data_IF_940082050293
#
_entry.id   IF_940082050293
#
_cell.length_a   1.000
_cell.length_b   1.000
_cell.length_c   1.000
_cell.angle_alpha   90.00
_cell.angle_beta   90.00
_cell.angle_gamma   90.00
#
_symmetry.space_group_name_H-M   'P 1'
#
loop_
_entity.id
_entity.type
_entity.pdbx_description
1 polymer ?
#
# COMPACT_ATOMS: atom_id res chain seq x y z
N UNK A 1 -8.93 35.03 6.31
CA UNK A 1 -7.71 35.00 6.74
C UNK A 1 -7.65 33.46 5.76
N UNK A 2 -6.37 33.39 4.86
CA UNK A 2 -6.47 32.71 3.56
C UNK A 2 -5.43 31.38 4.44
N UNK A 3 -5.96 30.29 4.24
CA UNK A 3 -5.06 29.57 5.08
C UNK A 3 -3.61 28.78 3.87
N UNK A 4 -2.45 29.61 4.82
CA UNK A 4 -1.22 28.74 4.28
C UNK A 4 -0.91 26.96 4.29
N UNK A 5 -0.45 26.73 2.89
CA UNK A 5 -0.48 25.45 2.87
C UNK A 5 1.51 25.03 2.58
N UNK A 6 2.00 23.99 3.23
CA UNK A 6 3.08 23.84 3.66
C UNK A 6 3.29 22.96 1.54
N UNK A 7 4.51 23.13 1.62
CA UNK A 7 4.89 23.50 -0.15
C UNK A 7 5.56 21.98 -0.31
N UNK A 8 5.94 21.46 0.79
CA UNK A 8 6.57 19.96 1.05
C UNK A 8 5.41 19.07 1.19
N UNK A 9 4.68 18.95 2.11
CA UNK A 9 3.66 17.87 2.06
C UNK A 9 2.85 18.52 1.87
N UNK A 10 2.32 19.76 1.20
CA UNK A 10 0.90 20.25 0.98
C UNK A 10 0.34 20.01 2.03
N UNK A 11 0.17 19.95 3.10
CA UNK A 11 -0.71 20.01 4.54
C UNK A 11 -0.78 21.82 4.95
N UNK A 12 -1.75 22.46 5.74
CA UNK A 12 -2.30 23.73 5.82
C UNK A 12 -0.60 23.58 6.77
N UNK A 13 -0.06 24.71 6.91
CA UNK A 13 1.05 25.06 8.00
C UNK A 13 0.93 24.86 9.83
N UNK A 14 -0.40 24.53 9.78
CA UNK A 14 -0.35 24.05 11.57
C UNK A 14 -0.42 22.86 11.68
N UNK A 15 -0.89 21.97 10.81
CA UNK A 15 -0.34 20.53 10.98
C UNK A 15 0.46 19.85 9.93
N UNK A 16 1.84 21.08 9.67
CA UNK A 16 2.69 20.31 9.06
C UNK A 16 3.33 19.40 9.70
N UNK A 17 3.64 17.94 8.97
CA UNK A 17 4.39 16.62 9.04
C UNK A 17 5.88 16.72 8.86
N UNK A 18 6.43 17.52 7.67
CA UNK A 18 8.16 18.01 7.65
C UNK A 18 8.52 17.68 8.59
N UNK A 19 8.34 18.27 10.10
CA UNK A 19 9.76 17.88 10.78
C UNK A 19 9.90 16.37 12.11
N UNK A 20 8.31 15.59 11.63
CA UNK A 20 8.24 14.61 12.21
C UNK A 20 8.29 13.32 11.26
N UNK A 21 8.92 13.87 9.90
CA UNK A 21 9.20 12.72 9.14
C UNK A 21 10.57 12.70 8.37
N UNK A 22 10.98 11.18 9.17
CA UNK A 22 12.53 11.09 8.39
C UNK A 22 12.61 10.31 7.11
N UNK A 23 13.36 10.60 6.14
CA UNK A 23 13.70 10.01 5.17
C UNK A 23 14.11 8.48 5.38
N UNK A 24 13.39 7.36 4.29
CA UNK A 24 13.84 5.98 4.45
C UNK A 24 14.43 5.76 3.31
N UNK A 25 15.66 4.89 3.38
CA UNK A 25 16.07 4.26 2.39
C UNK A 25 15.18 2.76 1.72
N UNK A 26 14.93 2.89 1.03
CA UNK A 26 14.33 1.95 0.18
C UNK A 26 15.44 1.22 -0.59
N UNK A 27 15.55 -0.13 -0.60
CA UNK A 27 17.06 -0.72 -1.57
C UNK A 27 15.96 -1.05 -2.63
N UNK A 28 14.74 -0.73 -3.24
CA UNK A 28 14.38 -1.36 -4.21
C UNK A 28 13.36 -0.18 -4.72
N UNK A 29 13.18 0.55 -6.06
CA UNK A 29 12.15 1.31 -6.58
C UNK A 29 10.66 1.03 -6.10
N UNK A 30 9.75 1.60 -6.17
CA UNK A 30 8.57 1.55 -5.68
C UNK A 30 7.94 2.45 -6.44
N UNK A 31 6.47 1.96 -6.95
CA UNK A 31 5.59 2.55 -7.92
C UNK A 31 4.19 2.65 -7.22
N UNK A 32 3.78 3.32 -7.21
CA UNK A 32 2.61 3.64 -6.76
C UNK A 32 1.53 3.77 -7.92
N UNK A 33 0.86 3.05 -7.96
CA UNK A 33 -0.01 3.33 -9.02
C UNK A 33 -1.67 3.80 -8.31
N UNK A 34 -2.39 4.49 -8.68
CA UNK A 34 -3.23 5.53 -7.98
C UNK A 34 -4.41 5.72 -8.46
N UNK A 35 -5.44 5.60 -8.37
CA UNK A 35 -6.63 5.80 -9.42
C UNK A 35 -6.87 7.10 -9.25
N UNK A 36 -7.30 7.79 -10.67
CA UNK A 36 -7.56 8.94 -10.97
C UNK A 36 -8.46 9.83 -9.94
N UNK A 37 -9.53 9.17 -9.50
CA UNK A 37 -10.70 9.58 -8.78
C UNK A 37 -10.10 9.39 -7.17
N UNK A 38 -8.94 9.08 -6.91
CA UNK A 38 -8.33 9.15 -5.48
C UNK A 38 -7.43 10.16 -5.07
N UNK A 39 -6.62 11.03 -6.21
CA UNK A 39 -5.69 11.94 -6.69
C UNK A 39 -6.30 13.25 -5.91
N UNK A 40 -7.51 13.58 -6.20
CA UNK A 40 -8.23 14.70 -5.85
C UNK A 40 -8.81 14.99 -4.34
N UNK A 41 -8.62 13.80 -3.90
CA UNK A 41 -8.80 13.41 -2.50
C UNK A 41 -7.85 14.23 -1.09
N UNK A 42 -8.42 15.99 -0.59
CA UNK A 42 -7.65 15.78 0.09
C UNK A 42 -7.43 15.10 1.77
N UNK A 43 -6.99 13.72 1.60
CA UNK A 43 -6.36 12.64 2.53
C UNK A 43 -5.42 12.44 1.46
N UNK A 44 -4.66 12.56 0.60
CA UNK A 44 -3.71 11.90 0.31
C UNK A 44 -2.45 11.83 0.42
N UNK A 45 -2.53 10.37 1.20
CA UNK A 45 -1.13 9.98 2.26
C UNK A 45 0.05 9.90 1.24
N UNK A 46 -0.17 10.35 -0.21
CA UNK A 46 1.15 10.39 -1.35
C UNK A 46 2.05 11.68 -1.23
N UNK A 47 1.69 12.58 -0.71
CA UNK A 47 2.82 13.69 -0.67
C UNK A 47 3.45 13.48 0.82
N UNK A 48 3.15 12.76 2.17
CA UNK A 48 3.89 12.37 3.14
C UNK A 48 4.77 11.49 2.76
N UNK A 49 4.16 10.48 1.94
CA UNK A 49 5.09 8.94 2.07
C UNK A 49 6.37 9.57 1.13
N UNK A 50 5.94 10.70 -0.16
CA UNK A 50 7.11 11.57 -0.91
C UNK A 50 8.41 11.31 0.19
N UNK A 51 7.60 12.17 1.31
CA UNK A 51 8.93 12.33 2.21
C UNK A 51 9.64 11.88 3.14
N UNK A 52 8.73 10.57 3.21
CA UNK A 52 9.77 9.41 3.96
C UNK A 52 10.39 8.71 2.51
N UNK A 53 9.97 8.36 1.58
CA UNK A 53 10.14 7.90 0.54
C UNK A 53 10.80 8.43 -0.89
N UNK A 54 11.73 9.37 -0.92
CA UNK A 54 12.08 10.51 -1.99
C UNK A 54 12.33 9.40 -3.04
N UNK A 55 12.64 8.40 -3.45
CA UNK A 55 12.63 7.94 -5.00
C UNK A 55 10.97 7.24 -5.20
N UNK A 56 10.18 7.58 -4.81
CA UNK A 56 9.00 6.72 -5.02
C UNK A 56 8.25 7.66 -6.11
N UNK A 57 7.92 6.16 -7.06
CA UNK A 57 6.96 6.85 -8.63
C UNK A 57 5.81 7.00 -8.16
N UNK A 58 5.13 8.03 -8.76
CA UNK A 58 3.11 7.68 -8.46
C UNK A 58 3.02 7.77 -9.89
N UNK A 59 1.89 7.19 -10.36
CA UNK A 59 1.41 7.12 -11.86
C UNK A 59 -0.05 7.17 -11.26
N UNK A 60 -0.84 8.42 -12.10
CA UNK A 60 -1.72 8.88 -11.55
C UNK A 60 -2.78 8.19 -12.89
N UNK A 61 -3.39 6.62 -12.58
CA UNK A 61 -4.07 6.99 -14.16
C UNK A 61 -4.96 5.14 -13.98
N UNK A 62 -5.68 4.76 -14.35
CA UNK A 62 -6.54 3.55 -14.93
C UNK A 62 -5.60 2.53 -15.75
N UNK A 63 -4.90 3.16 -16.57
CA UNK A 63 -3.66 2.02 -16.84
C UNK A 63 -2.44 2.48 -17.64
N UNK A 64 -1.78 0.89 -16.91
CA UNK A 64 -0.43 1.47 -16.76
C UNK A 64 0.26 0.48 -17.57
N UNK A 65 0.96 0.54 -19.05
CA UNK A 65 1.79 -0.13 -19.34
C UNK A 65 2.40 -1.30 -18.45
N UNK A 66 2.71 -2.27 -19.02
CA UNK A 66 4.27 -2.96 -18.39
C UNK A 66 5.18 -2.52 -17.87
N UNK A 67 5.99 -2.30 -16.77
CA UNK A 67 6.85 -1.82 -16.29
C UNK A 67 7.98 -2.54 -17.39
N UNK A 68 9.26 -1.65 -17.27
CA UNK A 68 10.54 -2.32 -17.65
C UNK A 68 11.05 -3.61 -16.82
N UNK A 69 11.97 -3.98 -16.96
CA UNK A 69 12.20 -5.05 -15.96
C UNK A 69 13.18 -4.20 -15.19
N UNK A 70 13.39 -4.59 -13.58
CA UNK A 70 14.22 -3.80 -12.73
C UNK A 70 16.09 -4.14 -13.28
N UNK A 71 16.82 -3.71 -12.43
CA UNK A 71 18.23 -3.69 -12.45
C UNK A 71 18.52 -5.51 -11.83
N UNK A 72 18.01 -5.50 -11.10
CA UNK A 72 18.09 -6.75 -10.66
C UNK A 72 16.77 -7.06 -9.89
N UNK A 73 16.32 -8.91 -9.31
CA UNK A 73 15.24 -9.41 -9.19
C UNK A 73 13.77 -9.09 -10.25
N UNK A 74 12.39 -9.10 -9.51
CA UNK A 74 11.56 -9.03 -10.62
C UNK A 74 10.35 -7.94 -9.65
N UNK A 75 9.17 -7.01 -10.08
CA UNK A 75 8.58 -6.57 -9.83
C UNK A 75 7.39 -7.59 -9.28
N UNK A 76 7.15 -6.77 -7.54
CA UNK A 76 6.48 -7.78 -6.67
C UNK A 76 5.23 -6.75 -6.88
N UNK A 77 3.66 -7.94 -6.32
CA UNK A 77 2.71 -6.78 -6.04
C UNK A 77 2.74 -6.43 -4.67
N UNK A 78 2.51 -5.46 -4.15
CA UNK A 78 1.69 -5.59 -2.62
C UNK A 78 0.27 -5.18 -2.69
N UNK A 79 -0.20 -6.40 -2.33
CA UNK A 79 -1.68 -6.63 -2.35
C UNK A 79 -2.34 -7.82 -2.13
N UNK A 80 -3.69 -7.81 -0.99
CA UNK A 80 -3.72 -9.24 -0.94
C UNK A 80 -4.31 -10.05 -2.25
N UNK A 81 -3.71 -10.86 -2.26
CA UNK A 81 -4.06 -12.04 -3.42
C UNK A 81 -4.30 -13.64 -2.86
N UNK A 82 -4.70 -14.36 -3.42
CA UNK A 82 -4.93 -15.86 -2.72
C UNK A 82 -3.24 -16.39 -2.38
N UNK A 83 -2.94 -16.04 -3.30
CA UNK A 83 -0.82 -16.73 -3.39
C UNK A 83 0.09 -15.83 -2.81
N UNK A 84 -0.58 -14.41 -2.25
CA UNK A 84 0.39 -13.68 -1.98
C UNK A 84 1.12 -13.94 -0.72
N UNK A 85 2.39 -13.81 -0.48
CA UNK A 85 3.33 -14.15 0.43
C UNK A 85 3.25 -12.99 1.38
N UNK A 86 2.64 -13.80 2.94
CA UNK A 86 2.19 -12.90 4.36
C UNK A 86 3.67 -12.25 4.44
N UNK A 87 3.97 -11.16 4.71
CA UNK A 87 4.70 -10.39 5.22
C UNK A 87 5.42 -10.80 6.55
N UNK A 88 4.05 -10.84 7.48
CA UNK A 88 3.63 -10.84 8.61
C UNK A 88 3.64 -12.47 9.74
N UNK A 89 4.15 -13.46 8.61
CA UNK A 89 3.84 -14.76 9.00
C UNK A 89 5.40 -15.11 9.62
N UNK A 90 5.29 -15.54 10.79
CA UNK A 90 6.23 -15.83 11.78
C UNK A 90 7.23 -16.83 10.58
N UNK A 91 8.37 -16.75 10.91
CA UNK A 91 9.33 -17.84 9.96
C UNK A 91 9.47 -17.45 8.36
N UNK A 92 8.92 -16.27 7.86
CA UNK A 92 8.80 -15.89 6.09
C UNK A 92 10.24 -15.70 6.11
N UNK A 93 10.81 -16.53 5.20
CA UNK A 93 12.42 -15.85 4.02
C UNK A 93 11.59 -14.93 3.09
N UNK A 94 11.53 -13.63 3.57
CA UNK A 94 11.61 -12.86 2.05
C UNK A 94 11.90 -12.99 1.06
N UNK A 95 11.82 -13.38 -0.07
CA UNK A 95 12.99 -13.15 -1.20
C UNK A 95 13.08 -12.21 -1.36
N UNK A 96 13.99 -11.21 -0.84
CA UNK A 96 14.25 -9.70 -0.60
C UNK A 96 15.61 -9.77 -1.90
N UNK A 97 16.55 -11.08 -2.39
CA UNK A 97 16.96 -10.72 -3.45
C UNK A 97 16.41 -11.05 -4.89
N UNK A 98 15.40 -11.37 -4.81
CA UNK A 98 14.05 -11.45 -5.78
C UNK A 98 13.48 -9.97 -6.11
N UNK A 99 13.39 -9.60 -5.23
CA UNK A 99 12.66 -8.51 -5.21
C UNK A 99 13.21 -7.08 -5.68
N UNK A 100 12.87 -7.13 -7.07
CA UNK A 100 13.59 -5.81 -7.81
C UNK A 100 12.95 -4.46 -7.88
N UNK A 101 11.51 -4.44 -7.47
CA UNK A 101 10.88 -3.15 -7.26
C UNK A 101 9.34 -3.87 -6.50
N UNK A 102 8.69 -2.86 -5.92
CA UNK A 102 7.42 -2.56 -5.78
C UNK A 102 6.47 -2.24 -6.54
N UNK A 103 5.47 -2.66 -6.89
CA UNK A 103 3.95 -2.37 -6.96
C UNK A 103 2.84 -2.44 -6.00
N UNK A 104 2.61 -1.10 -5.87
CA UNK A 104 1.55 -0.57 -5.00
C UNK A 104 0.46 0.21 -5.52
N UNK A 105 -1.10 -0.59 -5.42
CA UNK A 105 -2.42 -0.10 -5.59
C UNK A 105 -2.72 1.19 -4.27
N UNK A 106 -3.50 2.43 -5.08
CA UNK A 106 -3.71 3.46 -4.01
C UNK A 106 -5.16 3.55 -4.45
N UNK A 107 -5.98 3.87 -3.88
CA UNK A 107 -7.29 4.00 -3.25
C UNK A 107 -8.17 2.77 -2.49
N UNK A 108 -9.53 3.21 -2.36
CA UNK A 108 -10.31 2.33 -1.82
C UNK A 108 -10.51 0.80 -2.25
N UNK A 109 -10.53 -0.41 -1.91
CA UNK A 109 -11.10 -1.60 -2.29
C UNK A 109 -11.82 -1.69 -3.64
N UNK A 110 -12.83 -0.91 -3.99
CA UNK A 110 -13.29 -1.06 -5.13
C UNK A 110 -12.55 -0.34 -6.03
N UNK A 111 -11.84 0.46 -6.48
CA UNK A 111 -10.68 1.02 -7.08
C UNK A 111 -9.38 0.59 -7.81
N UNK A 112 -9.29 0.03 -6.29
CA UNK A 112 -7.75 -0.71 -6.26
C UNK A 112 -7.80 -2.18 -7.34
N UNK A 113 -9.49 -2.99 -7.17
CA UNK A 113 -9.73 -4.16 -7.93
C UNK A 113 -9.71 -3.55 -9.57
N UNK A 114 -10.48 -2.46 -9.79
CA UNK A 114 -10.83 -2.23 -10.93
C UNK A 114 -9.11 -1.74 -11.49
N UNK A 115 -8.23 -1.27 -10.86
CA UNK A 115 -7.11 -0.98 -11.31
C UNK A 115 -6.28 -2.39 -11.72
N UNK A 116 -6.27 -3.76 -11.01
CA UNK A 116 -6.03 -4.97 -11.31
C UNK A 116 -6.53 -5.21 -12.19
N UNK A 117 -8.03 -5.43 -12.46
CA UNK A 117 -8.92 -5.54 -13.76
C UNK A 117 -8.35 -4.85 -15.18
N UNK A 118 -8.17 -3.63 -15.11
CA UNK A 118 -7.39 -2.88 -15.76
C UNK A 118 -5.98 -2.92 -16.50
N UNK A 119 -5.39 -3.76 -16.03
CA UNK A 119 -4.00 -3.98 -15.68
C UNK A 119 -3.53 -5.44 -15.69
N UNK A 120 -3.79 -6.34 -16.64
CA UNK A 120 -4.37 -7.84 -16.20
C UNK A 120 -2.64 -8.37 -15.63
N UNK A 121 -1.27 -7.48 -16.44
CA UNK A 121 -0.25 -7.97 -16.31
C UNK A 121 0.27 -8.35 -14.89
N UNK A 122 -0.36 -7.02 -14.15
CA UNK A 122 -0.64 -6.58 -12.99
C UNK A 122 -0.31 -8.03 -11.83
N UNK A 123 -1.62 -9.18 -12.28
CA UNK A 123 -1.83 -10.60 -11.60
C UNK A 123 -0.71 -11.13 -12.22
N UNK A 124 -0.13 -10.99 -13.31
CA UNK A 124 0.97 -12.13 -13.33
C UNK A 124 2.54 -11.81 -12.32
N UNK A 125 2.28 -11.10 -11.30
CA UNK A 125 3.49 -10.44 -10.47
C UNK A 125 3.20 -11.74 -9.44
N UNK A 126 4.50 -11.65 -8.79
CA UNK A 126 5.04 -12.18 -7.35
C UNK A 126 3.79 -11.64 -6.32
N UNK A 127 3.31 -12.09 -5.63
CA UNK A 127 2.20 -10.86 -4.16
C UNK A 127 2.72 -10.63 -3.28
N UNK A 128 2.59 -9.46 -2.01
CA UNK A 128 3.36 -9.66 -0.76
C UNK A 128 1.73 -9.42 -0.44
N UNK A 129 1.49 -9.64 0.60
CA UNK A 129 0.27 -9.07 1.67
C UNK A 129 0.37 -9.35 3.16
N UNK A 130 0.17 -8.28 3.54
CA UNK A 130 0.27 -8.44 5.13
C UNK A 130 -1.11 -8.77 5.80
N UNK A 131 -1.22 -9.51 6.86
CA UNK A 131 -2.04 -9.98 7.41
C UNK A 131 -2.23 -9.68 8.90
N UNK A 132 -1.29 -8.93 9.31
CA UNK A 132 -1.18 -8.05 11.09
C UNK A 132 -0.84 -6.16 10.16
N UNK A 133 -1.27 -5.86 9.55
CA UNK A 133 -1.79 -4.48 9.36
C UNK A 133 -1.67 -4.12 10.76
N UNK A 134 -1.30 -3.47 11.02
CA UNK A 134 -1.68 -2.76 12.44
C UNK A 134 -2.70 -2.05 12.76
N UNK A 135 -3.43 -2.11 13.84
CA UNK A 135 -4.60 -1.21 14.06
C UNK A 135 -4.43 -0.20 14.09
N UNK A 136 -3.87 0.61 13.11
CA UNK A 136 -3.42 2.34 13.20
C UNK A 136 -5.01 2.50 13.38
N UNK A 137 -5.32 3.68 13.75
CA UNK A 137 -6.71 4.89 13.92
C UNK A 137 -7.42 4.86 12.44
N UNK A 138 -6.50 4.57 11.35
CA UNK A 138 -6.50 4.50 9.97
C UNK A 138 -7.64 2.78 9.72
N UNK A 139 -8.16 2.40 9.73
CA UNK A 139 -8.80 1.08 9.61
C UNK A 139 -8.83 0.89 7.81
N UNK A 140 -7.38 -0.02 7.61
CA UNK A 140 -7.53 -0.37 6.47
C UNK A 140 -8.37 -1.43 6.48
N UNK A 141 -8.85 -1.30 6.12
CA UNK A 141 -10.11 -2.18 5.96
C UNK A 141 -9.99 -3.72 5.36
N UNK A 142 -10.33 -4.43 6.27
CA UNK A 142 -9.98 -6.30 5.65
C UNK A 142 -10.19 -6.28 4.74
N UNK A 143 -9.44 -6.66 3.45
CA UNK A 143 -10.09 -7.38 1.96
C UNK A 143 -11.22 -8.40 2.30
N UNK A 144 -11.88 -8.61 1.53
CA UNK A 144 -12.86 -10.18 1.06
C UNK A 144 -11.87 -11.35 1.07
N UNK A 145 -11.14 -11.73 2.21
CA UNK A 145 -10.23 -13.39 2.13
C UNK A 145 -10.18 -14.18 3.49
N UNK A 146 -11.08 -14.97 3.69
CA UNK A 146 -11.33 -15.72 4.63
C UNK A 146 -11.76 -15.50 6.35
N UNK A 147 -13.43 -15.36 5.79
CA UNK A 147 -14.23 -15.99 6.79
C UNK A 147 -13.81 -18.03 6.71
N UNK A 148 -13.42 -18.37 7.78
CA UNK A 148 -13.40 -19.90 8.56
C UNK A 148 -13.34 -19.71 10.05
N UNK A 149 -14.74 -19.98 10.65
CA UNK A 149 -15.35 -20.43 11.56
C UNK A 149 -13.73 -20.77 12.60
N UNK A 150 -14.00 -20.33 14.26
CA UNK A 150 -14.26 -21.28 15.02
C UNK A 150 -15.19 -20.33 16.36
N UNK A 151 -16.24 -21.04 15.91
CA UNK A 151 -16.98 -22.08 17.12
C UNK A 151 -17.68 -20.98 18.64
N UNK A 152 -19.06 -20.56 18.59
CA UNK A 152 -19.31 -20.54 19.79
C UNK A 152 -19.70 -21.13 20.55
N UNK A 153 -18.94 -21.82 21.69
CA UNK A 153 -19.36 -21.85 22.77
C UNK A 153 -19.83 -21.42 24.36
N UNK A 154 -20.81 -21.22 24.36
CA UNK A 154 -21.23 -20.28 25.25
C UNK A 154 -21.27 -21.66 26.29
N UNK A 155 -20.52 -21.26 28.07
CA UNK A 155 -20.55 -21.69 29.35
C UNK A 155 -20.69 -20.39 30.22
N UNK A 156 -21.64 -20.27 30.56
CA UNK A 156 -21.58 -19.98 32.32
C UNK A 156 -20.93 -18.63 32.93
N UNK A 157 -21.20 -17.81 33.69
CA UNK A 157 -21.02 -16.55 34.66
C UNK A 157 -20.99 -17.65 35.62
N UNK A 158 -19.57 -16.48 36.57
CA UNK A 158 -19.01 -16.09 38.03
C UNK A 158 -19.21 -15.34 38.46
N UNK A 159 -19.50 -14.81 39.56
CA UNK A 159 -19.83 -13.78 40.42
C UNK A 159 -21.17 -12.95 39.73
#
# INVERSE_FOLDING_TARGET
MSRTYCHACHLPQSACLCAHVSPQDCPFPVLILQHPLEAKHAKSTVPLLRLALPDIRVEVTEHLAPLPQPASGRWWLLYPAEQALDVDAENMALPIADIGGLVVLDGTWRKTRRLLHLNPWLRLLPALSFSLAPASDYAIRKGPGRSGVVDARKSGPMC
#
